data_IF_564437508575
#
_entry.id   IF_564437508575
#
_cell.length_a   1.000
_cell.length_b   1.000
_cell.length_c   1.000
_cell.angle_alpha   90.00
_cell.angle_beta   90.00
_cell.angle_gamma   90.00
#
_symmetry.space_group_name_H-M   'P 1'
#
loop_
_entity.id
_entity.type
_entity.pdbx_description
1 polymer ?
#
# COMPACT_ATOMS: atom_id res chain seq x y z
N UNK A 1 1.10 -5.12 20.10
CA UNK A 1 0.57 -6.23 21.23
C UNK A 1 2.35 -5.90 21.66
N UNK A 2 2.38 -6.35 22.64
CA UNK A 2 4.08 -7.04 23.07
C UNK A 2 4.11 -8.32 23.94
N UNK A 3 2.75 -9.23 24.40
CA UNK A 3 2.67 -10.00 25.00
C UNK A 3 1.44 -10.96 24.47
N UNK A 4 1.22 -11.57 24.10
CA UNK A 4 -0.08 -12.21 22.70
C UNK A 4 -0.06 -13.91 24.27
N UNK A 5 -1.42 -14.44 24.79
CA UNK A 5 -2.19 -15.06 25.27
C UNK A 5 -1.98 -16.12 24.34
N UNK A 6 -2.23 -17.53 24.46
CA UNK A 6 -2.13 -18.55 23.14
C UNK A 6 -3.42 -18.40 22.47
N UNK A 7 -4.37 -17.91 23.21
CA UNK A 7 -5.78 -17.58 22.12
C UNK A 7 -5.59 -16.65 21.39
N UNK A 8 -4.36 -15.70 21.62
CA UNK A 8 -4.32 -14.12 20.70
C UNK A 8 -3.28 -14.49 19.91
N UNK A 9 -2.15 -15.07 20.33
CA UNK A 9 -1.13 -15.84 18.95
C UNK A 9 -1.75 -17.18 17.87
N UNK A 10 -2.46 -17.57 18.57
CA UNK A 10 -3.68 -18.83 17.58
C UNK A 10 -4.37 -17.79 16.00
N UNK A 11 -5.50 -16.60 17.19
CA UNK A 11 -5.50 -15.55 15.94
C UNK A 11 -5.13 -14.85 15.04
N UNK A 12 -3.74 -14.51 15.94
CA UNK A 12 -2.93 -13.60 15.02
C UNK A 12 -2.24 -14.42 13.79
N UNK A 13 -1.86 -15.75 14.18
CA UNK A 13 -1.57 -16.82 13.10
C UNK A 13 -2.09 -17.24 12.14
N UNK A 14 -3.32 -17.59 12.82
CA UNK A 14 -4.25 -17.90 11.45
C UNK A 14 -4.80 -16.98 10.57
N UNK A 15 -4.86 -15.69 11.03
CA UNK A 15 -5.75 -14.55 10.20
C UNK A 15 -4.20 -13.82 9.18
N UNK A 16 -2.91 -14.01 9.80
CA UNK A 16 -2.04 -13.88 8.83
C UNK A 16 -1.71 -14.82 7.81
N UNK A 17 -2.07 -16.06 8.27
CA UNK A 17 -1.92 -16.94 7.13
C UNK A 17 -3.36 -17.68 6.06
N UNK A 18 -4.25 -17.13 6.66
CA UNK A 18 -5.02 -16.89 5.76
C UNK A 18 -5.30 -15.90 4.63
N UNK A 19 -4.56 -14.60 5.57
CA UNK A 19 -4.43 -13.52 3.99
C UNK A 19 -3.11 -12.86 4.25
N UNK A 20 -2.31 -14.07 3.71
CA UNK A 20 -1.03 -13.44 3.35
C UNK A 20 -0.92 -12.80 1.65
N UNK A 21 -0.31 -11.99 1.81
CA UNK A 21 0.09 -10.70 0.87
C UNK A 21 1.41 -10.71 0.20
N UNK A 22 1.32 -10.60 -1.09
CA UNK A 22 2.71 -9.60 -1.43
C UNK A 22 3.07 -8.32 -1.19
N UNK A 23 3.84 -7.86 -1.14
CA UNK A 23 4.45 -6.47 -1.01
C UNK A 23 3.88 -5.33 -1.56
N UNK A 24 3.47 -5.75 -2.47
CA UNK A 24 2.77 -4.93 -3.96
C UNK A 24 1.14 -4.95 -3.32
N UNK A 25 0.54 -5.79 -2.45
CA UNK A 25 -0.73 -5.94 -2.43
C UNK A 25 -1.15 -5.10 -1.14
N UNK A 26 0.19 -5.09 -0.59
CA UNK A 26 0.21 -4.32 0.64
C UNK A 26 -0.05 -2.25 0.27
N UNK A 27 0.58 -2.52 -0.75
CA UNK A 27 0.59 -1.02 -1.24
C UNK A 27 -0.70 -0.37 -1.60
N UNK A 28 -1.36 -1.97 -2.59
CA UNK A 28 -2.77 -1.89 -3.47
C UNK A 28 -3.50 -1.49 -2.01
N UNK A 29 -3.89 -2.59 -0.74
CA UNK A 29 -4.72 -2.20 -0.01
C UNK A 29 -4.43 -0.58 0.80
N UNK A 30 -3.25 -0.52 1.27
CA UNK A 30 -3.38 0.60 2.06
C UNK A 30 -3.81 2.19 0.97
N UNK A 31 -3.66 2.43 -0.13
CA UNK A 31 -3.88 3.06 -1.08
C UNK A 31 -5.14 2.90 -1.25
N UNK A 32 -6.20 2.03 -1.32
CA UNK A 32 -7.37 1.36 -1.76
C UNK A 32 -8.35 2.19 -0.50
N UNK A 33 -8.09 2.05 0.71
CA UNK A 33 -8.52 1.59 2.54
C UNK A 33 -8.25 3.50 2.46
N UNK A 34 -7.34 4.07 1.98
CA UNK A 34 -6.84 5.45 2.00
C UNK A 34 -8.01 6.14 1.27
N UNK A 35 -8.02 5.76 -0.02
CA UNK A 35 -8.96 6.70 -0.89
C UNK A 35 -10.68 6.44 -0.34
N UNK A 36 -11.15 5.44 0.15
CA UNK A 36 -12.18 5.21 0.60
C UNK A 36 -12.55 6.16 1.58
N UNK A 37 -11.44 6.02 2.68
CA UNK A 37 -11.97 6.72 4.14
C UNK A 37 -11.54 8.01 3.95
N UNK A 38 -11.08 8.94 3.05
CA UNK A 38 -10.32 10.45 3.27
C UNK A 38 -11.01 11.02 2.39
N UNK A 39 -12.24 11.67 1.90
CA UNK A 39 -12.80 13.00 1.13
C UNK A 39 -10.98 13.89 0.55
N UNK A 40 -10.94 13.01 -0.21
CA UNK A 40 -9.48 13.86 -0.97
C UNK A 40 -9.88 14.46 -2.73
N UNK A 41 -9.56 15.45 -2.57
CA UNK A 41 -9.45 16.26 -3.98
C UNK A 41 -8.38 15.20 -4.85
N UNK A 42 -8.88 14.99 -6.21
CA UNK A 42 -8.20 14.86 -7.95
C UNK A 42 -6.35 15.45 -7.46
N UNK A 43 -6.40 17.01 -6.83
CA UNK A 43 -4.90 17.29 -7.38
C UNK A 43 -4.16 16.63 -6.22
N UNK A 44 -4.54 16.22 -4.94
CA UNK A 44 -3.93 15.75 -3.10
C UNK A 44 -3.02 14.45 -4.23
N UNK A 45 -1.84 14.68 -3.57
CA UNK A 45 -0.92 13.59 -3.48
C UNK A 45 -1.01 12.40 -2.26
N UNK A 46 -1.07 11.22 -3.19
CA UNK A 46 -0.53 9.99 -2.35
C UNK A 46 1.18 9.61 -2.39
N UNK A 47 1.41 9.28 -1.68
CA UNK A 47 2.52 7.99 -1.32
C UNK A 47 2.56 6.95 -0.55
N UNK A 48 2.54 6.07 -0.61
CA UNK A 48 2.62 4.40 -0.10
C UNK A 48 3.59 3.79 -0.39
N UNK A 49 4.60 3.14 0.72
CA UNK A 49 5.64 2.55 0.61
C UNK A 49 5.22 1.55 1.93
N UNK A 50 5.62 0.18 0.93
CA UNK A 50 5.77 -1.26 2.15
C UNK A 50 7.10 -1.74 1.92
N UNK A 51 8.19 -2.01 2.96
CA UNK A 51 8.99 -2.71 3.09
C UNK A 51 9.21 -4.78 4.14
N UNK A 52 9.33 -5.41 3.12
CA UNK A 52 9.23 -6.03 4.09
C UNK A 52 10.58 -7.12 4.37
N UNK A 53 10.60 -7.49 5.46
CA UNK A 53 12.09 -8.10 5.75
C UNK A 53 11.81 -9.75 5.75
N UNK A 54 12.68 -10.08 4.45
CA UNK A 54 12.54 -10.98 4.14
C UNK A 54 13.26 -12.16 5.22
N UNK A 55 12.39 -12.96 5.21
CA UNK A 55 13.11 -14.33 6.36
C UNK A 55 13.82 -15.07 5.21
N UNK A 56 13.71 -15.42 3.92
CA UNK A 56 14.53 -16.66 3.49
C UNK A 56 15.27 -16.04 2.55
N UNK A 57 15.45 -14.53 2.55
CA UNK A 57 16.21 -13.30 1.53
C UNK A 57 17.54 -12.84 2.13
N UNK A 58 18.44 -13.04 1.53
CA UNK A 58 19.71 -11.84 2.36
C UNK A 58 19.27 -10.42 1.81
N UNK A 59 17.87 -9.91 1.42
CA UNK A 59 17.80 -8.51 0.69
C UNK A 59 16.18 -8.53 1.40
N UNK A 60 15.60 -7.41 1.75
CA UNK A 60 14.40 -6.74 1.75
C UNK A 60 14.03 -6.72 0.46
N UNK A 61 12.17 -7.01 0.40
CA UNK A 61 11.30 -6.40 -0.69
C UNK A 61 10.80 -5.29 -0.64
N UNK A 62 10.89 -4.40 -1.69
CA UNK A 62 9.85 -3.10 -1.01
C UNK A 62 9.11 -2.63 -2.73
N UNK A 63 7.87 -2.31 -2.18
CA UNK A 63 7.01 -2.04 -3.21
C UNK A 63 6.24 -0.32 -2.97
N UNK A 64 6.45 0.66 -3.80
CA UNK A 64 6.21 1.70 -3.75
C UNK A 64 5.38 1.80 -4.82
N UNK A 65 4.17 3.30 -4.66
CA UNK A 65 3.27 3.53 -5.40
C UNK A 65 2.95 5.00 -5.23
N UNK A 66 2.95 5.98 -5.66
CA UNK A 66 2.46 7.40 -5.62
C UNK A 66 2.28 8.15 -7.01
N UNK A 67 1.26 9.43 -6.95
CA UNK A 67 0.85 10.11 -7.59
C UNK A 67 -0.28 11.04 -7.25
N UNK A 68 -1.30 11.67 -7.93
CA UNK A 68 -2.77 12.36 -7.78
C UNK A 68 -3.68 11.38 -7.42
N UNK A 69 -4.55 12.09 -6.39
CA UNK A 69 -5.70 11.10 -6.47
C UNK A 69 -6.42 10.89 -7.70
N UNK A 70 -6.62 11.42 -8.23
CA UNK A 70 -6.96 11.24 -9.79
C UNK A 70 -6.44 10.37 -10.56
N UNK A 71 -5.11 9.78 -10.62
CA UNK A 71 -4.32 9.05 -10.93
C UNK A 71 -4.74 7.69 -10.50
N UNK A 72 -4.26 7.84 -9.19
CA UNK A 72 -4.30 6.44 -8.09
C UNK A 72 -6.15 5.71 -8.20
N UNK A 73 -7.22 6.35 -8.51
CA UNK A 73 -8.60 6.00 -8.70
C UNK A 73 -8.55 5.63 -10.10
N UNK A 74 -8.19 6.24 -11.16
CA UNK A 74 -8.28 5.62 -12.49
C UNK A 74 -7.62 3.99 -12.71
N UNK A 75 -6.33 3.89 -11.76
CA UNK A 75 -5.10 2.33 -11.81
C UNK A 75 -5.97 1.69 -11.34
N UNK A 76 -6.52 2.03 -10.23
CA UNK A 76 -7.18 0.67 -9.61
C UNK A 76 -8.43 0.55 -9.78
N UNK A 77 -9.52 1.31 -10.73
CA UNK A 77 -10.90 1.29 -11.25
C UNK A 77 -10.36 0.33 -12.62
N UNK A 78 -9.02 0.67 -13.57
CA UNK A 78 -8.85 0.05 -14.74
C UNK A 78 -7.75 -1.19 -14.49
N UNK A 79 -7.18 -1.39 -13.88
CA UNK A 79 -6.14 -2.06 -13.34
C UNK A 79 -5.16 -1.97 -13.99
N UNK A 80 -4.88 -1.09 -14.92
CA UNK A 80 -3.76 -0.99 -15.80
C UNK A 80 -2.61 0.27 -14.83
N UNK A 81 -1.66 -0.21 -14.94
CA UNK A 81 -0.51 1.13 -14.72
C UNK A 81 -0.26 2.20 -15.31
N UNK A 82 -1.15 3.54 -15.16
CA UNK A 82 -0.31 4.49 -15.92
C UNK A 82 1.27 4.66 -16.38
N UNK A 83 1.44 4.89 -17.93
CA UNK A 83 2.65 5.09 -18.63
C UNK A 83 3.58 6.13 -17.88
N UNK A 84 2.53 7.29 -16.94
CA UNK A 84 4.01 8.37 -16.19
C UNK A 84 2.82 8.64 -15.29
N UNK A 85 3.59 9.04 -14.43
CA UNK A 85 2.59 9.19 -12.94
C UNK A 85 3.32 11.11 -12.75
N UNK A 86 2.47 11.72 -11.74
CA UNK A 86 2.61 12.74 -11.55
C UNK A 86 3.75 12.59 -10.35
N UNK A 87 5.07 13.37 -10.59
CA UNK A 87 5.87 13.24 -9.38
C UNK A 87 5.78 14.06 -7.85
N UNK A 88 6.41 13.93 -7.06
CA UNK A 88 6.31 14.60 -5.73
C UNK A 88 7.10 16.23 -5.82
N UNK A 89 8.09 16.10 -6.96
CA UNK A 89 8.42 17.38 -7.66
C UNK A 89 7.79 17.93 -8.14
N UNK A 90 7.21 17.51 -9.35
CA UNK A 90 6.07 18.06 -10.36
C UNK A 90 4.94 18.40 -9.46
N UNK A 91 4.42 17.82 -8.88
CA UNK A 91 3.47 18.22 -7.46
C UNK A 91 3.72 19.54 -7.07
N UNK A 92 4.72 19.29 -5.86
CA UNK A 92 4.81 20.64 -5.19
C UNK A 92 5.56 21.76 -6.12
N UNK A 93 5.65 21.47 -7.60
CA UNK A 93 6.40 23.23 -8.68
C UNK A 93 4.60 23.53 -8.98
N UNK A 94 3.88 23.25 -9.13
CA UNK A 94 2.60 23.87 -9.30
C UNK A 94 2.00 24.11 -10.69
#
# INVERSE_FOLDING_TARGET
>A
YGLLKRPDELHVVEQAHAHARFVEDSVRLALHGTLETYALDDADFLFSRQLNFETIHDHDVIAERFGTVRELRAELEDGRALGRHTELREWLGG
#
